data_IF_611346851217
#
_entry.id   IF_611346851217
#
_cell.length_a   1.000
_cell.length_b   1.000
_cell.length_c   1.000
_cell.angle_alpha   90.00
_cell.angle_beta   90.00
_cell.angle_gamma   90.00
#
_symmetry.space_group_name_H-M   'P 1'
#
loop_
_entity.id
_entity.type
_entity.pdbx_description
1 polymer ?
#
# COMPACT_ATOMS: atom_id res chain seq x y z
N UNK A 1 7.29 7.21 54.13
CA UNK A 1 6.64 6.76 53.40
C UNK A 1 7.86 6.68 52.28
N UNK A 2 7.76 5.43 51.77
CA UNK A 2 8.68 5.22 50.96
C UNK A 2 8.56 5.82 49.58
N UNK A 3 9.31 6.62 48.77
CA UNK A 3 9.07 6.81 47.51
C UNK A 3 9.54 5.59 46.65
N UNK A 4 9.32 5.01 45.87
CA UNK A 4 9.12 3.58 45.43
C UNK A 4 8.56 4.08 43.97
N UNK A 5 9.27 5.09 43.31
CA UNK A 5 9.11 5.08 41.91
C UNK A 5 10.14 4.07 41.28
N UNK A 6 9.29 3.31 40.61
CA UNK A 6 10.32 2.55 39.88
C UNK A 6 11.31 2.98 38.69
N UNK A 7 12.50 2.41 39.02
CA UNK A 7 13.54 3.41 38.01
C UNK A 7 13.00 3.45 36.99
N UNK A 8 12.92 4.88 35.86
CA UNK A 8 12.56 4.80 34.67
C UNK A 8 13.10 4.05 33.75
N UNK A 9 12.23 2.76 32.71
CA UNK A 9 12.86 2.33 31.95
C UNK A 9 13.49 3.31 31.32
N UNK A 10 14.46 2.68 30.96
CA UNK A 10 15.50 3.02 29.19
C UNK A 10 14.82 3.31 28.12
N UNK A 11 14.79 3.61 27.35
CA UNK A 11 14.08 3.49 25.74
C UNK A 11 14.46 1.98 24.90
N UNK A 12 15.82 1.90 25.12
CA UNK A 12 16.38 0.98 24.95
C UNK A 12 15.70 -0.63 25.81
N UNK A 13 15.81 -0.72 27.10
CA UNK A 13 14.66 -1.47 27.88
C UNK A 13 13.05 -1.56 27.39
N UNK A 14 12.77 -0.71 27.41
CA UNK A 14 11.40 -0.35 26.30
C UNK A 14 11.20 -1.17 25.11
N UNK A 15 12.15 -0.74 24.35
CA UNK A 15 12.09 -1.14 23.19
C UNK A 15 12.71 -2.43 22.88
N UNK A 16 13.47 -3.36 24.03
CA UNK A 16 13.88 -4.54 24.01
C UNK A 16 12.67 -5.34 24.30
N UNK A 17 11.86 -4.76 25.64
CA UNK A 17 10.42 -5.44 26.15
C UNK A 17 9.49 -5.71 24.83
N UNK A 18 9.17 -4.33 24.17
CA UNK A 18 8.20 -4.74 23.33
C UNK A 18 8.92 -5.86 22.30
N UNK A 19 9.77 -5.98 21.67
CA UNK A 19 10.48 -6.57 20.90
C UNK A 19 10.23 -7.85 21.04
N UNK A 20 10.23 -8.04 22.57
CA UNK A 20 10.23 -9.35 22.79
C UNK A 20 8.89 -10.18 23.48
N UNK A 21 7.87 -9.24 23.54
CA UNK A 21 6.53 -9.74 23.57
C UNK A 21 5.58 -9.46 21.98
N UNK A 22 6.36 -9.06 21.23
CA UNK A 22 6.06 -9.32 19.70
C UNK A 22 5.65 -7.87 19.13
N UNK A 23 5.34 -6.95 19.80
CA UNK A 23 4.79 -6.28 19.37
C UNK A 23 5.32 -5.11 18.47
N UNK A 24 6.45 -5.50 18.28
CA UNK A 24 6.89 -4.82 16.96
C UNK A 24 7.14 -5.24 16.08
N UNK A 25 7.15 -4.80 15.22
CA UNK A 25 8.14 -5.05 13.42
C UNK A 25 9.59 -5.70 13.13
N UNK A 26 10.09 -5.71 14.19
CA UNK A 26 11.98 -6.15 14.62
C UNK A 26 12.43 -4.28 14.27
N UNK A 27 11.60 -3.28 14.50
CA UNK A 27 12.47 -2.20 14.33
C UNK A 27 11.81 -1.43 15.41
N UNK A 28 12.96 -0.51 15.99
CA UNK A 28 12.47 0.90 16.74
C UNK A 28 11.18 0.79 17.05
N UNK A 29 10.59 1.23 17.88
CA UNK A 29 9.52 2.04 18.22
C UNK A 29 9.17 2.81 18.68
N UNK A 30 8.62 3.81 18.81
CA UNK A 30 8.13 5.43 19.45
C UNK A 30 7.14 4.86 20.43
N UNK A 31 7.22 4.51 22.32
CA UNK A 31 6.94 3.54 23.32
C UNK A 31 5.66 4.59 23.43
N UNK A 32 4.30 3.76 23.19
CA UNK A 32 3.24 4.16 23.10
C UNK A 32 2.32 4.78 24.72
N UNK A 33 3.36 5.71 24.83
CA UNK A 33 2.52 6.02 26.33
C UNK A 33 1.36 6.60 26.21
N UNK A 34 0.44 7.01 27.45
CA UNK A 34 -1.03 7.53 27.81
C UNK A 34 -0.93 8.72 27.01
N UNK A 35 -0.22 9.92 27.29
CA UNK A 35 0.36 11.00 26.59
C UNK A 35 0.43 10.97 25.18
N UNK A 36 1.25 9.77 24.49
CA UNK A 36 1.28 10.11 23.12
C UNK A 36 0.36 9.42 22.48
N UNK A 37 -0.66 8.39 23.34
CA UNK A 37 -1.87 7.91 22.39
C UNK A 37 -3.20 9.19 22.68
N UNK A 38 -2.55 9.70 23.70
CA UNK A 38 -4.26 11.35 23.83
C UNK A 38 -3.52 12.12 22.85
N UNK A 39 -2.20 12.23 22.84
CA UNK A 39 -2.03 12.84 21.56
C UNK A 39 -2.86 12.56 20.01
N UNK A 40 -1.88 11.48 19.46
CA UNK A 40 -2.13 10.53 18.47
C UNK A 40 -4.08 11.01 17.87
N UNK A 41 -4.93 10.88 19.33
CA UNK A 41 -6.38 10.58 19.30
C UNK A 41 -6.94 11.83 18.98
N UNK A 42 -6.14 12.71 18.69
CA UNK A 42 -6.51 14.34 18.47
C UNK A 42 -6.54 14.37 16.93
N UNK A 43 -6.43 13.00 16.51
CA UNK A 43 -6.51 12.80 14.57
C UNK A 43 -7.79 12.10 14.45
N UNK A 44 -8.94 12.17 15.47
CA UNK A 44 -9.75 11.03 15.12
C UNK A 44 -11.00 11.37 15.72
N UNK A 45 -12.52 11.88 14.73
CA UNK A 45 -13.62 12.04 16.15
C UNK A 45 -14.24 10.88 16.40
N UNK A 46 -14.17 10.08 17.10
CA UNK A 46 -14.50 8.75 17.86
C UNK A 46 -14.15 8.32 18.91
N UNK A 47 -14.47 7.64 19.90
CA UNK A 47 -14.39 7.43 21.15
C UNK A 47 -13.19 6.49 20.97
N UNK A 48 -12.59 6.24 22.14
CA UNK A 48 -11.47 5.75 22.76
C UNK A 48 -11.66 3.87 22.54
N UNK A 49 -12.54 3.41 22.71
CA UNK A 49 -13.15 2.27 22.82
C UNK A 49 -13.95 1.57 21.74
N UNK A 50 -14.24 2.65 20.63
CA UNK A 50 -15.43 2.40 19.20
C UNK A 50 -14.23 1.29 18.49
N UNK A 51 -14.80 0.26 18.05
CA UNK A 51 -14.30 -0.59 16.82
C UNK A 51 -14.23 -0.20 15.90
N UNK A 52 -12.71 0.31 14.87
CA UNK A 52 -12.40 0.65 13.78
C UNK A 52 -12.90 -0.53 12.63
N UNK A 53 -12.00 -1.81 13.07
CA UNK A 53 -12.13 -2.75 12.39
C UNK A 53 -12.20 -4.43 12.82
N UNK A 54 -12.69 -5.24 12.04
CA UNK A 54 -12.11 -6.84 13.11
C UNK A 54 -11.62 -7.54 11.90
N UNK A 55 -10.50 -7.98 12.25
CA UNK A 55 -9.31 -8.34 11.75
C UNK A 55 -8.87 -9.53 11.75
N UNK A 56 -7.98 -10.52 11.09
CA UNK A 56 -7.63 -11.90 11.24
C UNK A 56 -9.25 -12.93 11.56
N UNK A 57 -8.86 -13.90 11.22
CA UNK A 57 -9.32 -15.33 11.12
C UNK A 57 -10.39 -15.22 12.09
N UNK A 58 -10.44 -14.66 13.71
CA UNK A 58 -11.11 -14.46 15.28
C UNK A 58 -11.76 -13.14 14.77
N UNK A 59 -12.07 -12.35 13.89
CA UNK A 59 -12.70 -11.20 13.65
C UNK A 59 -12.19 -10.42 14.96
N UNK A 60 -10.97 -9.95 15.69
CA UNK A 60 -10.58 -9.76 16.58
C UNK A 60 -10.64 -8.01 16.37
N UNK A 61 -11.22 -7.55 17.46
CA UNK A 61 -11.69 -6.05 17.26
C UNK A 61 -10.62 -5.42 17.64
N UNK A 62 -10.26 -4.50 16.68
CA UNK A 62 -8.74 -2.78 16.60
C UNK A 62 -9.84 -2.17 16.93
N UNK A 63 -9.50 -1.31 18.47
CA UNK A 63 -10.63 0.00 19.04
C UNK A 63 -9.47 1.22 18.29
N UNK A 64 -10.09 2.12 18.44
CA UNK A 64 -9.18 3.44 17.77
C UNK A 64 -8.04 3.82 18.74
N UNK A 65 -8.05 2.95 20.08
CA UNK A 65 -7.22 3.43 20.90
C UNK A 65 -6.21 2.50 20.87
N UNK A 66 -6.10 1.64 20.52
CA UNK A 66 -5.60 0.52 20.06
C UNK A 66 -5.09 1.15 18.29
N UNK A 67 -5.54 1.46 17.38
CA UNK A 67 -5.01 1.30 16.44
C UNK A 67 -3.83 3.43 16.60
N UNK A 68 -4.40 4.11 17.48
CA UNK A 68 -3.12 5.24 17.86
C UNK A 68 -2.03 4.63 18.49
N UNK A 69 -2.09 3.56 19.44
CA UNK A 69 -1.00 2.81 20.42
C UNK A 69 -0.37 2.73 18.78
N UNK A 70 -0.63 2.16 17.96
CA UNK A 70 0.09 1.53 16.64
C UNK A 70 0.74 2.33 15.95
N UNK A 71 -0.36 3.30 15.41
CA UNK A 71 0.25 4.52 15.02
C UNK A 71 1.41 5.49 15.44
N UNK A 72 1.28 5.81 17.24
CA UNK A 72 2.61 6.02 18.03
C UNK A 72 4.14 4.98 17.88
N UNK A 73 3.63 3.98 17.67
CA UNK A 73 4.84 2.81 17.90
C UNK A 73 5.55 2.80 16.18
N UNK A 74 4.92 2.91 15.37
CA UNK A 74 5.22 3.51 14.02
C UNK A 74 5.90 4.75 13.97
N UNK A 75 5.79 5.79 14.62
CA UNK A 75 6.01 7.32 14.06
C UNK A 75 5.22 7.76 13.56
N UNK A 76 4.22 7.95 13.66
CA UNK A 76 3.02 8.49 12.89
C UNK A 76 2.55 9.56 13.53
N UNK A 77 1.84 10.91 12.50
CA UNK A 77 1.71 12.30 13.31
C UNK A 77 0.19 12.11 13.69
N UNK A 78 -0.64 13.14 14.43
CA UNK A 78 -1.56 13.03 14.98
C UNK A 78 -2.65 12.89 13.26
N UNK A 79 -2.35 13.73 12.04
CA UNK A 79 -2.57 14.35 11.16
C UNK A 79 -3.03 12.80 10.03
N UNK A 80 -2.35 11.61 10.42
CA UNK A 80 -2.31 10.89 9.92
C UNK A 80 -3.02 9.75 9.79
N UNK A 81 -3.80 10.03 11.47
CA UNK A 81 -4.60 8.97 11.72
C UNK A 81 -6.25 8.94 10.90
N UNK A 82 -7.05 9.64 9.91
CA UNK A 82 -7.72 9.56 9.23
C UNK A 82 -7.47 8.59 8.04
N UNK A 83 -6.30 9.04 7.18
CA UNK A 83 -5.83 7.61 6.47
C UNK A 83 -5.18 6.16 7.13
N UNK A 84 -5.13 5.90 8.25
CA UNK A 84 -5.37 5.03 9.16
C UNK A 84 -6.38 4.17 9.20
N UNK A 85 -7.31 5.10 9.70
CA UNK A 85 -9.07 4.53 9.77
C UNK A 85 -8.95 4.13 8.37
N UNK A 86 -8.79 4.83 7.43
CA UNK A 86 -9.40 4.22 6.23
C UNK A 86 -8.93 3.16 5.60
N UNK A 87 -7.31 3.22 5.86
CA UNK A 87 -6.64 2.41 6.24
C UNK A 87 -7.18 0.77 6.66
N UNK A 88 -7.82 0.37 7.73
CA UNK A 88 -8.35 -0.23 8.61
C UNK A 88 -9.46 -0.68 8.25
N UNK A 89 -10.46 0.44 7.64
CA UNK A 89 -11.64 -0.44 6.99
C UNK A 89 -11.18 -1.00 5.72
N UNK A 90 -9.89 -0.49 4.75
CA UNK A 90 -9.96 -1.40 3.96
C UNK A 90 -9.51 -2.90 3.89
N UNK A 91 -8.64 -3.00 5.03
CA UNK A 91 -8.20 -4.15 6.06
C UNK A 91 -9.04 -5.13 6.38
N UNK A 92 -10.64 -4.62 6.68
CA UNK A 92 -11.17 -5.20 7.34
C UNK A 92 -12.21 -5.74 6.36
N UNK A 93 -11.90 -5.13 5.05
CA UNK A 93 -13.07 -5.33 3.91
C UNK A 93 -13.13 -6.53 3.53
N UNK A 94 -14.27 -7.17 3.31
CA UNK A 94 -13.90 -9.14 2.86
C UNK A 94 -13.25 -9.27 1.94
N UNK A 95 -13.82 -8.27 1.08
CA UNK A 95 -13.07 -8.53 -1.29
C UNK A 95 -11.19 -7.59 -0.62
N UNK A 96 -10.96 -7.54 0.30
CA UNK A 96 -9.30 -7.14 0.66
C UNK A 96 -9.12 -8.25 0.58
N UNK A 97 -9.22 -9.17 1.07
CA UNK A 97 -8.50 -11.13 1.42
C UNK A 97 -7.45 -10.90 2.09
N UNK A 98 -7.27 -9.86 2.99
CA UNK A 98 -6.34 -9.56 4.33
C UNK A 98 -5.92 -10.97 4.62
N UNK A 99 -6.48 -11.69 5.44
CA UNK A 99 -6.68 -12.71 6.34
C UNK A 99 -5.40 -13.96 5.06
N UNK A 100 -6.00 -13.83 3.70
CA UNK A 100 -4.98 -14.65 3.24
C UNK A 100 -3.20 -14.71 2.93
N UNK A 101 -3.42 -13.02 2.12
CA UNK A 101 -1.85 -12.48 2.11
C UNK A 101 -0.93 -12.25 3.35
N UNK A 102 -1.89 -12.25 4.09
CA UNK A 102 -1.02 -12.29 5.88
C UNK A 102 -0.96 -13.93 6.22
N UNK A 103 -1.58 -14.76 5.66
CA UNK A 103 -1.26 -16.32 6.42
C UNK A 103 -0.40 -17.09 5.49
N UNK A 104 -0.79 -17.19 4.12
CA UNK A 104 -0.41 -17.78 3.09
C UNK A 104 1.05 -18.17 3.27
N UNK A 105 1.56 -18.95 2.63
CA UNK A 105 2.83 -19.24 1.83
C UNK A 105 3.39 -18.68 0.85
N UNK A 106 3.61 -17.93 -0.01
CA UNK A 106 3.56 -16.94 -1.30
C UNK A 106 4.10 -15.54 -0.37
N UNK A 107 4.13 -15.45 0.72
CA UNK A 107 5.05 -14.49 0.99
C UNK A 107 4.31 -13.09 0.43
N UNK A 108 3.40 -12.53 1.08
CA UNK A 108 2.67 -11.36 0.36
C UNK A 108 3.04 -10.34 1.06
N UNK A 109 2.65 -9.03 0.46
CA UNK A 109 3.30 -7.49 0.84
C UNK A 109 1.59 -6.78 1.16
N UNK A 110 1.98 -5.79 1.69
CA UNK A 110 0.56 -4.76 1.58
C UNK A 110 1.00 -3.31 1.28
N UNK A 111 0.27 -3.39 -0.23
CA UNK A 111 0.59 -1.97 -1.26
C UNK A 111 -0.59 -1.35 -0.92
N UNK A 112 -0.19 0.01 -0.77
CA UNK A 112 -1.28 1.08 -0.51
C UNK A 112 -1.27 1.75 -1.36
N UNK A 113 -2.19 2.58 -2.26
CA UNK A 113 -1.77 3.46 -3.03
C UNK A 113 -3.33 4.85 -2.14
N UNK A 114 -2.41 5.78 -2.56
CA UNK A 114 -3.43 7.08 -1.74
C UNK A 114 -3.71 8.36 -2.98
N UNK A 115 -4.77 8.79 -3.07
CA UNK A 115 -5.32 9.02 -4.25
C UNK A 115 -5.72 10.38 -3.08
N UNK A 116 -6.19 11.94 -4.38
CA UNK A 116 -6.48 12.64 -3.97
C UNK A 116 -5.99 13.87 -3.09
N UNK A 117 -6.58 14.75 -2.88
CA UNK A 117 -5.43 16.12 -2.28
C UNK A 117 -5.14 16.11 -0.72
N UNK A 118 -5.49 14.90 -0.07
CA UNK A 118 -4.38 14.28 1.06
C UNK A 118 -3.08 14.31 1.07
N UNK A 119 -2.63 13.71 -0.52
CA UNK A 119 -1.46 13.79 -0.60
C UNK A 119 -0.19 14.26 -0.35
N UNK A 120 -0.92 15.84 -0.99
CA UNK A 120 -0.31 17.22 -0.75
C UNK A 120 -0.08 17.59 0.68
N UNK A 121 -1.16 17.64 1.10
CA UNK A 121 -1.57 17.84 2.83
C UNK A 121 -0.55 17.22 3.78
N UNK A 122 -0.51 16.01 3.58
CA UNK A 122 0.67 15.38 4.22
C UNK A 122 1.57 14.48 3.40
N UNK A 123 2.15 15.24 2.92
CA UNK A 123 3.17 15.02 2.02
C UNK A 123 3.83 13.66 1.40
N UNK A 124 2.51 12.95 1.86
CA UNK A 124 2.59 11.44 0.91
C UNK A 124 3.24 11.82 -0.65
N UNK A 125 4.51 11.19 -0.90
CA UNK A 125 4.82 11.03 -1.87
C UNK A 125 4.23 10.35 -3.21
N UNK A 126 4.34 10.69 -4.39
CA UNK A 126 3.64 9.93 -5.66
C UNK A 126 5.14 9.91 -6.89
N UNK A 127 6.07 11.30 -6.79
CA UNK A 127 6.91 11.22 -7.23
C UNK A 127 8.38 10.65 -7.22
N UNK A 128 9.61 10.92 -7.60
CA UNK A 128 10.84 10.37 -7.24
C UNK A 128 10.71 9.80 -5.75
N UNK A 129 11.05 8.30 -6.26
CA UNK A 129 11.33 7.47 -4.88
C UNK A 129 9.99 7.26 -4.04
N UNK A 130 8.69 7.60 -4.56
CA UNK A 130 7.31 7.30 -3.84
C UNK A 130 7.16 5.68 -2.89
N UNK A 131 7.94 4.88 -3.69
CA UNK A 131 7.73 3.65 -2.99
C UNK A 131 9.32 2.98 -2.01
N UNK A 132 10.11 4.31 -2.26
CA UNK A 132 11.54 4.11 -1.51
C UNK A 132 11.16 4.67 0.17
N UNK A 133 12.70 4.48 0.82
CA UNK A 133 12.58 4.93 2.06
C UNK A 133 12.91 6.87 2.04
N UNK A 134 12.39 7.50 3.27
CA UNK A 134 12.76 8.78 3.73
C UNK A 134 11.69 9.73 3.54
N UNK A 135 10.21 8.92 3.08
CA UNK A 135 9.12 9.96 3.02
C UNK A 135 8.38 9.45 4.36
N UNK A 136 8.33 10.64 5.39
CA UNK A 136 8.12 10.04 6.57
C UNK A 136 6.73 9.55 6.67
N UNK A 137 5.07 10.01 6.09
CA UNK A 137 3.84 9.50 5.75
C UNK A 137 4.03 8.43 5.04
N UNK A 138 4.90 8.16 4.08
CA UNK A 138 4.76 6.76 3.55
C UNK A 138 5.27 5.48 4.00
N UNK A 139 6.15 6.14 4.74
CA UNK A 139 7.10 5.00 5.75
C UNK A 139 6.02 4.51 6.96
N UNK A 140 6.03 5.78 7.67
CA UNK A 140 4.86 5.32 8.74
C UNK A 140 3.34 5.25 8.68
N UNK A 141 2.74 5.43 8.11
CA UNK A 141 1.63 5.03 7.64
C UNK A 141 1.86 3.59 7.35
N UNK A 142 2.07 3.13 6.07
CA UNK A 142 2.43 1.73 5.72
C UNK A 142 2.65 0.70 6.82
N UNK A 143 3.69 1.61 8.25
CA UNK A 143 4.49 0.23 9.22
C UNK A 143 3.26 0.34 9.72
N UNK A 144 2.65 1.33 10.79
CA UNK A 144 1.19 1.20 11.51
C UNK A 144 0.09 0.77 10.92
N UNK A 145 -0.37 -0.20 9.52
CA UNK A 145 -1.37 -0.35 9.34
C UNK A 145 -1.21 -1.67 9.49
N UNK A 146 0.00 -2.22 9.07
CA UNK A 146 0.69 -3.30 8.98
C UNK A 146 1.13 -4.22 10.33
N UNK A 147 1.42 -3.07 11.24
CA UNK A 147 1.33 -3.16 12.55
C UNK A 147 0.15 -3.28 13.55
N UNK A 148 -0.69 -2.63 13.58
CA UNK A 148 -1.98 -2.39 13.67
C UNK A 148 -2.69 -3.83 13.34
N UNK A 149 -2.54 -4.31 12.26
CA UNK A 149 -3.34 -6.10 11.44
C UNK A 149 -2.26 -6.99 12.47
N UNK A 150 -1.05 -6.54 12.76
CA UNK A 150 -0.34 -7.50 12.84
C UNK A 150 -0.64 -7.96 14.38
N UNK A 151 -0.70 -7.01 15.56
CA UNK A 151 -0.99 -6.82 16.64
C UNK A 151 -2.23 -7.33 16.85
N UNK A 152 -3.09 -6.76 16.08
CA UNK A 152 -4.82 -7.49 16.12
C UNK A 152 -4.98 -8.88 15.91
N UNK A 153 -4.55 -9.16 14.84
CA UNK A 153 -4.62 -9.99 14.79
C UNK A 153 -3.71 -11.64 15.22
N UNK A 154 -2.52 -11.28 15.94
CA UNK A 154 -1.54 -11.93 16.32
C UNK A 154 -0.87 -12.64 14.75
N UNK A 155 -0.41 -12.28 14.95
CA UNK A 155 0.15 -12.74 13.25
C UNK A 155 2.10 -12.67 13.55
N UNK A 156 2.22 -14.03 13.48
CA UNK A 156 4.08 -13.79 13.87
C UNK A 156 4.50 -14.65 12.70
N UNK A 157 5.56 -14.78 12.64
CA UNK A 157 6.22 -15.13 11.13
C UNK A 157 6.63 -16.98 12.07
N UNK A 158 6.07 -17.84 10.73
CA UNK A 158 5.85 -19.23 11.51
C UNK A 158 5.24 -20.00 12.34
N UNK A 159 3.63 -18.96 12.77
CA UNK A 159 3.08 -19.63 13.86
C UNK A 159 1.66 -18.85 12.65
N UNK A 160 1.61 -17.98 12.24
CA UNK A 160 0.26 -17.62 11.66
C UNK A 160 0.82 -16.50 9.64
N UNK A 161 1.86 -16.11 10.29
CA UNK A 161 2.40 -15.40 8.81
C UNK A 161 3.22 -16.36 8.27
N UNK A 162 2.82 -17.47 7.40
CA UNK A 162 3.47 -18.86 6.96
C UNK A 162 4.04 -18.38 5.68
N UNK A 163 4.63 -16.81 5.66
CA UNK A 163 5.34 -16.65 4.18
C UNK A 163 6.56 -17.53 4.39
N UNK A 164 7.01 -18.46 3.36
CA UNK A 164 8.02 -19.23 3.09
C UNK A 164 9.68 -18.24 3.33
N UNK A 165 9.84 -16.96 2.27
CA UNK A 165 10.61 -16.36 2.32
C UNK A 165 10.83 -14.75 2.84
N UNK A 166 9.30 -14.69 3.29
CA UNK A 166 9.09 -13.47 3.74
C UNK A 166 8.87 -12.59 2.28
N UNK A 167 8.75 -11.14 2.54
CA UNK A 167 8.34 -10.50 1.62
C UNK A 167 8.91 -8.83 2.17
N UNK A 168 10.57 -8.09 1.64
CA UNK A 168 11.04 -7.19 1.84
C UNK A 168 9.54 -5.88 1.98
N UNK A 169 8.84 -5.84 1.09
CA UNK A 169 7.66 -4.70 0.76
C UNK A 169 6.50 -5.05 2.30
N UNK A 170 6.73 -5.89 2.89
CA UNK A 170 5.61 -6.54 3.96
C UNK A 170 4.91 -5.81 3.91
N UNK A 171 4.93 -3.96 5.08
CA UNK A 171 4.59 -3.42 6.09
C UNK A 171 5.07 -1.86 5.22
N UNK A 172 5.69 -1.79 4.28
CA UNK A 172 6.78 -0.74 3.61
C UNK A 172 6.11 -0.11 2.02
N UNK A 173 4.93 -0.58 1.49
CA UNK A 173 4.91 -0.37 0.05
C UNK A 173 3.59 0.28 -0.07
N UNK A 174 3.89 2.28 0.28
CA UNK A 174 2.83 2.57 0.34
C UNK A 174 3.40 3.94 -0.70
N UNK A 175 2.46 4.42 -1.44
CA UNK A 175 2.81 5.57 -2.36
C UNK A 175 1.49 6.48 -2.71
N UNK A 176 1.70 7.81 -3.12
CA UNK A 176 0.58 8.43 -3.72
C UNK A 176 0.78 7.93 -4.93
N UNK A 177 -0.91 8.20 -5.70
CA UNK A 177 -0.84 8.48 -7.37
C UNK A 177 -0.25 9.79 -7.79
N UNK A 178 0.54 9.99 -8.77
CA UNK A 178 1.05 11.21 -9.02
C UNK A 178 -0.06 11.81 -9.99
N UNK A 179 -1.20 12.30 -9.53
CA UNK A 179 -2.54 13.07 -10.14
C UNK A 179 -2.40 13.80 -11.08
N UNK A 180 -1.24 14.87 -10.62
CA UNK A 180 -0.91 16.19 -11.40
C UNK A 180 0.01 15.88 -12.67
N UNK A 181 0.68 14.99 -12.63
CA UNK A 181 1.65 14.47 -13.95
C UNK A 181 1.09 13.34 -14.09
N UNK A 182 -0.18 12.89 -14.14
CA UNK A 182 -1.24 11.91 -14.89
C UNK A 182 -2.02 12.55 -15.70
N UNK A 183 -2.01 11.56 -17.39
CA UNK A 183 -2.65 12.31 -18.79
C UNK A 183 -4.50 11.86 -18.47
N UNK A 184 -4.73 11.54 -17.44
CA UNK A 184 -5.40 10.40 -17.31
C UNK A 184 -6.18 10.36 -15.43
N UNK A 185 -7.37 10.29 -15.75
CA UNK A 185 -8.18 10.35 -14.58
C UNK A 185 -8.01 9.20 -13.51
N UNK A 186 -7.62 10.05 -12.23
CA UNK A 186 -6.88 9.28 -10.91
C UNK A 186 -7.60 7.75 -10.89
N UNK A 187 -6.81 6.87 -9.97
CA UNK A 187 -7.02 5.60 -9.91
C UNK A 187 -8.46 5.59 -9.34
N UNK A 188 -8.87 6.72 -8.08
CA UNK A 188 -10.15 6.91 -7.06
C UNK A 188 -11.45 7.18 -8.15
N UNK A 189 -10.79 8.22 -8.84
CA UNK A 189 -12.23 8.57 -9.73
C UNK A 189 -12.86 7.33 -10.84
N UNK A 190 -11.85 6.87 -11.15
CA UNK A 190 -11.88 5.22 -12.21
C UNK A 190 -12.79 4.87 -11.64
N UNK A 191 -12.76 4.63 -9.97
CA UNK A 191 -13.81 3.31 -8.98
C UNK A 191 -14.84 4.17 -8.32
N UNK A 192 -15.06 5.55 -8.89
CA UNK A 192 -16.49 5.97 -8.45
C UNK A 192 -16.65 6.97 -7.39
N UNK A 193 -15.44 7.53 -7.32
CA UNK A 193 -15.30 8.59 -6.04
C UNK A 193 -14.71 10.04 -6.64
N UNK A 194 -15.38 11.14 -6.52
CA UNK A 194 -15.50 11.76 -6.81
C UNK A 194 -13.55 12.76 -6.94
N UNK A 195 -13.20 13.80 -8.09
CA UNK A 195 -12.05 14.30 -7.75
C UNK A 195 -11.40 14.53 -6.34
N UNK A 196 -12.28 15.36 -6.01
CA UNK A 196 -11.71 16.04 -4.43
C UNK A 196 -11.71 15.21 -3.15
N UNK A 197 -12.78 13.64 -3.37
CA UNK A 197 -12.23 12.68 -2.51
C UNK A 197 -10.86 12.29 -1.84
N UNK A 198 -10.90 12.30 -0.98
CA UNK A 198 -9.07 11.56 -0.69
C UNK A 198 -9.37 9.91 -0.27
N UNK A 199 -8.66 9.17 -0.88
CA UNK A 199 -8.86 7.52 -0.51
C UNK A 199 -7.63 7.13 -0.70
N UNK A 200 -7.70 6.15 0.33
CA UNK A 200 -6.65 4.77 0.29
C UNK A 200 -7.06 3.84 -0.55
N UNK A 201 -6.27 2.80 -1.15
CA UNK A 201 -6.44 1.64 -1.86
C UNK A 201 -5.80 0.72 -1.48
N UNK A 202 -6.57 -0.85 -0.64
CA UNK A 202 -5.34 -2.13 -0.41
C UNK A 202 -5.65 -3.21 -1.20
N UNK A 203 -3.82 -3.86 -1.70
CA UNK A 203 -4.00 -5.22 -2.53
C UNK A 203 -2.92 -5.66 -1.71
N UNK A 204 -3.21 -7.01 -2.19
CA UNK A 204 -2.06 -7.70 -2.00
C UNK A 204 -1.02 -8.52 -2.34
N UNK A 205 -0.16 -8.27 -2.88
CA UNK A 205 0.91 -8.05 -3.93
C UNK A 205 1.75 -9.15 -3.39
N UNK A 206 2.47 -10.34 -4.32
CA UNK A 206 4.05 -11.18 -4.20
C UNK A 206 5.34 -10.70 -4.42
N UNK A 207 4.85 -9.68 -5.50
CA UNK A 207 5.75 -9.89 -6.51
C UNK A 207 6.15 -7.87 -7.10
N UNK A 208 7.31 -7.97 -7.49
CA UNK A 208 7.75 -6.52 -7.92
C UNK A 208 8.82 -6.77 -8.63
N UNK A 209 8.36 -5.68 -9.81
CA UNK A 209 9.28 -5.68 -10.90
C UNK A 209 9.61 -4.65 -11.48
N UNK A 210 10.80 -4.11 -11.75
CA UNK A 210 11.25 -2.42 -12.63
C UNK A 210 11.58 -2.89 -13.91
N UNK A 211 11.30 -2.46 -14.52
CA UNK A 211 11.75 -2.37 -16.38
C UNK A 211 11.59 -0.68 -16.78
N UNK A 212 12.19 -0.93 -17.91
CA UNK A 212 12.10 0.44 -18.96
C UNK A 212 11.67 0.29 -20.36
N UNK A 213 11.09 1.02 -21.03
CA UNK A 213 10.62 0.43 -22.28
C UNK A 213 11.69 0.75 -23.58
N UNK A 214 11.83 -0.44 -24.23
CA UNK A 214 13.37 0.12 -25.02
C UNK A 214 13.22 1.37 -25.86
N UNK A 215 12.15 1.94 -26.44
CA UNK A 215 12.00 3.20 -27.23
C UNK A 215 11.02 4.10 -26.23
N UNK A 216 11.34 5.14 -26.59
CA UNK A 216 10.61 6.17 -26.12
C UNK A 216 9.33 6.36 -26.99
N UNK A 217 8.08 5.60 -26.70
CA UNK A 217 6.98 5.47 -28.05
C UNK A 217 6.12 4.62 -26.91
N UNK A 218 4.95 4.87 -27.08
CA UNK A 218 3.29 4.01 -26.87
C UNK A 218 3.36 3.15 -27.26
N UNK A 219 4.12 2.29 -28.22
CA UNK A 219 4.03 0.85 -28.80
C UNK A 219 4.95 -0.18 -27.91
N UNK A 220 6.17 0.63 -27.08
CA UNK A 220 7.28 0.19 -26.82
C UNK A 220 6.81 -0.32 -25.18
N UNK A 221 6.22 1.01 -24.61
CA UNK A 221 5.72 1.12 -23.11
C UNK A 221 4.85 0.00 -23.45
N UNK A 222 3.24 -0.28 -24.42
CA UNK A 222 2.63 -1.82 -24.03
C UNK A 222 3.55 -2.83 -24.11
N UNK A 223 3.94 -3.29 -25.49
CA UNK A 223 4.62 -4.10 -25.69
C UNK A 223 5.54 -4.49 -24.05
N UNK A 224 6.56 -3.35 -23.45
CA UNK A 224 7.24 -3.92 -22.44
C UNK A 224 6.34 -4.33 -21.00
N UNK A 225 4.85 -3.25 -20.97
CA UNK A 225 4.41 -4.19 -19.41
C UNK A 225 3.78 -5.72 -19.98
N UNK A 226 3.82 -6.04 -21.10
CA UNK A 226 3.26 -7.67 -21.56
C UNK A 226 5.04 -8.39 -21.29
N UNK A 227 5.95 -7.82 -21.95
CA UNK A 227 7.35 -8.51 -22.20
C UNK A 227 7.89 -8.55 -20.37
N UNK A 228 7.37 -7.72 -19.64
CA UNK A 228 8.20 -7.34 -18.06
C UNK A 228 7.60 -8.48 -17.11
N UNK A 229 6.43 -8.25 -17.61
CA UNK A 229 5.21 -8.98 -16.63
C UNK A 229 5.91 -10.59 -16.62
N UNK A 230 6.34 -10.79 -15.47
CA UNK A 230 6.58 -12.42 -15.11
C UNK A 230 5.56 -13.44 -15.74
N UNK A 231 5.92 -14.70 -15.94
CA UNK A 231 4.62 -15.34 -16.25
C UNK A 231 4.11 -16.08 -15.18
N UNK A 232 4.70 -16.14 -14.06
CA UNK A 232 4.15 -16.67 -12.76
C UNK A 232 3.20 -15.46 -12.14
N UNK A 233 2.93 -14.45 -12.71
CA UNK A 233 2.07 -12.85 -12.34
C UNK A 233 0.76 -13.39 -13.31
N UNK A 234 -0.46 -13.76 -13.15
CA UNK A 234 -1.63 -13.84 -13.56
C UNK A 234 -2.41 -13.23 -12.90
N UNK A 235 -3.32 -12.76 -14.28
CA UNK A 235 -4.66 -12.04 -13.44
C UNK A 235 -6.06 -12.30 -13.89
N UNK A 236 -7.09 -12.33 -12.81
CA UNK A 236 -8.71 -12.49 -13.18
C UNK A 236 -9.43 -11.76 -12.04
N UNK A 237 -10.24 -11.35 -12.20
CA UNK A 237 -11.46 -10.83 -11.38
C UNK A 237 -12.13 -12.08 -11.51
N UNK A 238 -13.09 -12.04 -10.10
CA UNK A 238 -14.13 -13.04 -10.51
C UNK A 238 -14.50 -13.19 -8.82
N UNK A 239 -15.72 -13.78 -8.16
CA UNK A 239 -16.48 -13.74 -7.06
C UNK A 239 -15.36 -14.48 -5.91
N UNK A 240 -14.63 -15.31 -6.15
CA UNK A 240 -14.24 -16.47 -4.90
C UNK A 240 -13.14 -15.81 -5.09
N UNK A 241 -11.90 -15.09 -5.93
CA UNK A 241 -10.66 -14.36 -5.63
C UNK A 241 -10.66 -13.57 -6.84
N UNK A 242 -9.87 -11.94 -6.43
CA UNK A 242 -9.36 -10.84 -7.61
C UNK A 242 -8.23 -11.25 -6.74
N UNK A 243 -7.67 -11.35 -8.45
CA UNK A 243 -6.76 -11.51 -8.70
C UNK A 243 -5.83 -10.71 -9.35
N UNK A 244 -5.20 -9.30 -8.98
CA UNK A 244 -5.04 -8.22 -10.14
C UNK A 244 -3.46 -7.88 -10.19
N UNK A 245 -2.83 -7.42 -11.24
CA UNK A 245 -1.92 -7.02 -11.30
C UNK A 245 -1.98 -5.35 -11.50
N UNK A 246 -1.09 -4.50 -10.68
CA UNK A 246 -0.81 -3.19 -11.09
C UNK A 246 0.46 -2.62 -11.21
N UNK A 247 0.38 -1.67 -12.57
CA UNK A 247 0.89 -1.56 -13.36
C UNK A 247 1.20 -0.03 -12.96
N UNK A 248 2.47 0.59 -12.38
CA UNK A 248 2.45 1.88 -11.72
C UNK A 248 3.54 2.41 -12.91
N UNK A 249 3.07 3.32 -13.68
CA UNK A 249 3.16 3.88 -14.93
C UNK A 249 4.24 5.22 -14.71
N UNK A 250 4.88 5.27 -14.83
CA UNK A 250 5.84 6.75 -14.67
C UNK A 250 5.35 7.99 -15.87
N UNK A 251 5.37 8.97 -15.29
CA UNK A 251 4.62 10.36 -15.92
C UNK A 251 5.15 10.17 -17.38
N UNK A 252 6.83 9.98 -17.70
CA UNK A 252 6.80 10.35 -19.03
C UNK A 252 6.40 9.30 -19.84
N UNK A 253 6.19 8.23 -19.53
CA UNK A 253 5.41 6.71 -20.19
C UNK A 253 4.33 7.28 -20.22
N UNK A 254 3.74 7.55 -19.47
CA UNK A 254 2.06 7.89 -20.05
C UNK A 254 1.85 8.99 -20.76
N UNK A 255 2.83 9.88 -20.27
CA UNK A 255 2.92 10.94 -21.62
C UNK A 255 3.08 10.43 -23.05
N UNK A 256 4.09 9.73 -22.98
CA UNK A 256 4.07 8.61 -24.29
C UNK A 256 2.76 7.77 -24.57
N UNK A 257 2.53 7.27 -23.97
CA UNK A 257 0.71 6.56 -24.46
C UNK A 257 -0.24 7.72 -24.55
N UNK A 258 -0.27 8.82 -23.83
CA UNK A 258 -1.44 9.84 -24.14
C UNK A 258 -1.17 10.33 -25.47
N UNK A 259 -0.05 10.33 -26.48
CA UNK A 259 0.31 11.05 -27.40
C UNK A 259 -0.28 10.29 -28.29
N UNK A 260 -0.37 9.05 -28.39
CA UNK A 260 -1.49 8.44 -29.10
C UNK A 260 -3.04 8.03 -28.70
N UNK A 261 -3.62 9.03 -27.98
CA UNK A 261 -4.97 9.23 -27.21
C UNK A 261 -5.32 7.70 -26.62
N UNK A 262 -4.21 6.84 -26.00
CA UNK A 262 -4.90 6.36 -25.41
C UNK A 262 -4.82 5.99 -23.94
N UNK A 263 -6.59 5.76 -23.44
CA UNK A 263 -7.33 5.80 -22.58
C UNK A 263 -6.78 4.51 -21.48
N UNK A 264 -6.91 4.30 -20.49
CA UNK A 264 -6.68 3.47 -18.99
C UNK A 264 -7.02 2.32 -19.96
N UNK A 265 -8.50 2.80 -20.23
CA UNK A 265 -9.07 1.36 -20.48
C UNK A 265 -8.70 0.23 -21.77
N UNK A 266 -8.39 1.08 -22.61
CA UNK A 266 -7.90 0.84 -23.98
C UNK A 266 -6.16 -0.11 -23.79
N UNK A 267 -5.77 0.84 -22.50
CA UNK A 267 -4.38 -0.38 -22.42
C UNK A 267 -4.59 -1.62 -21.83
N UNK A 268 -5.79 -1.79 -20.90
CA UNK A 268 -6.25 -2.97 -19.98
C UNK A 268 -6.67 -4.12 -20.94
N UNK A 269 -7.09 -3.44 -22.04
CA UNK A 269 -7.90 -4.24 -23.57
C UNK A 269 -6.87 -4.60 -24.11
N UNK A 270 -6.01 -3.96 -24.56
CA UNK A 270 -4.65 -4.42 -25.16
C UNK A 270 -3.77 -5.11 -24.50
N UNK A 271 -3.50 -5.48 -23.30
CA UNK A 271 -2.72 -6.61 -22.52
C UNK A 271 -4.06 -7.62 -22.16
N UNK A 272 -5.28 -7.57 -22.21
CA UNK A 272 -5.85 -9.10 -22.17
C UNK A 272 -5.88 -9.24 -23.36
N UNK A 273 -5.99 -8.61 -24.23
CA UNK A 273 -5.82 -9.08 -26.05
C UNK A 273 -4.56 -9.88 -26.62
N UNK A 274 -3.31 -9.52 -25.91
CA UNK A 274 -2.38 -9.54 -26.38
C UNK A 274 -1.09 -9.96 -25.48
N UNK A 275 -1.63 -10.51 -24.14
CA UNK A 275 -0.64 -10.83 -23.36
C UNK A 275 -1.08 -12.68 -22.75
N UNK A 276 -0.34 -13.32 -24.01
CA UNK A 276 -0.35 -14.53 -23.75
C UNK A 276 0.71 -15.40 -23.37
N UNK A 277 0.66 -17.10 -22.51
CA UNK A 277 1.67 -17.72 -22.56
C UNK A 277 1.43 -18.46 -23.69
N UNK A 278 2.47 -19.05 -24.46
CA UNK A 278 2.75 -20.44 -24.71
C UNK A 278 2.29 -21.58 -23.94
N UNK A 279 2.00 -22.54 -24.70
CA UNK A 279 1.87 -24.31 -23.75
C UNK A 279 3.42 -24.43 -23.54
N UNK A 280 4.03 -24.47 -24.24
CA UNK A 280 5.98 -24.63 -23.74
C UNK A 280 6.33 -23.87 -22.98
N UNK A 281 6.13 -22.70 -22.63
CA UNK A 281 6.03 -21.92 -21.52
C UNK A 281 4.81 -21.70 -20.69
N UNK A 282 3.99 -22.55 -20.62
CA UNK A 282 3.18 -22.57 -19.43
C UNK A 282 3.74 -24.20 -18.53
N UNK A 283 3.40 -23.79 -17.41
CA UNK A 283 3.41 -24.86 -16.45
C UNK A 283 1.94 -24.41 -15.78
N UNK A 284 1.29 -25.83 -16.03
CA UNK A 284 0.05 -25.90 -15.15
C UNK A 284 0.49 -26.08 -13.99
N UNK A 285 -0.67 -24.91 -13.49
CA UNK A 285 -0.95 -24.45 -12.19
C UNK A 285 -2.01 -25.76 -11.46
N UNK A 286 -2.14 -25.34 -9.90
CA UNK A 286 -2.82 -26.34 -9.28
C UNK A 286 -4.50 -26.29 -9.66
N UNK A 287 -4.55 -25.15 -10.24
CA UNK A 287 -5.95 -24.67 -10.13
C UNK A 287 -6.24 -24.97 -11.83
N UNK A 288 -5.18 -25.49 -13.13
CA UNK A 288 -5.70 -26.02 -13.74
C UNK A 288 -6.20 -27.43 -14.12
N UNK A 289 -8.14 -27.46 -14.14
CA UNK A 289 -8.62 -28.46 -14.26
C UNK A 289 -8.01 -29.77 -15.63
N UNK A 290 -8.54 -30.99 -15.41
CA UNK A 290 -8.35 -32.46 -16.00
C UNK A 290 -7.99 -32.25 -17.60
N UNK A 291 -8.57 -31.24 -17.90
CA UNK A 291 -8.60 -30.91 -19.65
C UNK A 291 -7.03 -31.17 -20.42
N UNK A 292 -7.33 -30.98 -21.72
CA UNK A 292 -6.20 -30.50 -23.03
C UNK A 292 -6.52 -29.11 -22.40
N UNK A 293 -5.11 -28.48 -21.98
CA UNK A 293 -5.13 -27.08 -21.99
C UNK A 293 -5.06 -26.57 -23.48
N UNK A 294 -5.60 -25.23 -23.69
CA UNK A 294 -5.59 -24.50 -24.62
C UNK A 294 -4.22 -24.17 -25.01
N UNK A 295 -3.97 -24.12 -27.24
CA UNK A 295 -2.56 -23.79 -27.53
C UNK A 295 -2.01 -22.71 -26.70
N UNK A 296 -2.21 -21.50 -26.46
CA UNK A 296 -1.94 -20.26 -25.42
C UNK A 296 -3.19 -19.92 -24.30
N UNK A 297 -2.49 -19.33 -23.15
CA UNK A 297 -3.54 -18.96 -22.26
C UNK A 297 -3.06 -18.07 -21.67
N UNK A 298 -4.32 -16.25 -21.55
CA UNK A 298 -3.75 -15.35 -21.38
C UNK A 298 -3.13 -15.34 -20.11
N UNK A 299 -2.92 -14.28 -19.84
CA UNK A 299 -1.86 -13.75 -18.92
C UNK A 299 -3.32 -12.85 -17.63
N UNK A 300 -3.60 -12.15 -18.56
CA UNK A 300 -4.61 -11.32 -17.65
C UNK A 300 -6.15 -11.91 -18.27
N UNK A 301 -6.93 -12.34 -17.54
CA UNK A 301 -8.39 -12.89 -18.09
C UNK A 301 -9.43 -11.70 -18.25
N UNK A 302 -9.37 -10.88 -17.71
CA UNK A 302 -10.79 -9.59 -17.89
C UNK A 302 -9.75 -8.10 -17.68
N UNK A 303 -10.18 -6.77 -17.86
CA UNK A 303 -9.58 -5.60 -17.69
C UNK A 303 -9.67 -5.03 -16.45
N UNK A 304 -10.78 -5.66 -15.39
CA UNK A 304 -11.03 -5.24 -13.66
C UNK A 304 -9.55 -5.93 -13.18
N UNK A 305 -9.14 -6.93 -13.71
CA UNK A 305 -7.68 -7.58 -12.91
C UNK A 305 -6.59 -6.79 -13.60
N UNK A 306 -6.22 -5.98 -13.86
CA UNK A 306 -5.73 -4.41 -14.66
C UNK A 306 -5.72 -3.49 -13.87
N UNK A 307 -4.66 -3.18 -13.05
CA UNK A 307 -4.68 -1.83 -12.24
C UNK A 307 -3.42 -0.95 -13.27
N UNK A 308 -3.92 0.41 -13.23
CA UNK A 308 -2.93 1.14 -13.35
C UNK A 308 -3.22 2.51 -12.90
N UNK A 309 -1.80 2.94 -12.36
CA UNK A 309 -1.37 4.54 -11.68
C UNK A 309 -0.42 4.77 -12.05
N UNK A 310 -0.28 6.63 -12.28
CA UNK A 310 0.71 7.11 -12.42
C UNK A 310 1.61 7.26 -11.54
N UNK A 311 2.38 6.73 -11.54
CA UNK A 311 3.45 6.80 -10.26
C UNK A 311 5.09 7.26 -10.43
N UNK A 312 5.92 7.54 -9.94
CA UNK A 312 6.92 8.17 -9.86
C UNK A 312 7.08 9.59 -10.53
N UNK A 313 8.47 10.10 -10.33
CA UNK A 313 9.08 11.18 -11.31
C UNK A 313 10.31 10.76 -11.74
N UNK A 314 11.13 12.04 -12.46
CA UNK A 314 11.87 11.83 -13.75
C UNK A 314 12.44 10.62 -14.06
N UNK A 315 12.41 10.38 -15.14
CA UNK A 315 12.89 9.09 -15.58
C UNK A 315 11.86 8.40 -16.42
N UNK A 316 12.10 6.83 -16.90
CA UNK A 316 11.25 6.22 -17.60
C UNK A 316 10.95 4.80 -17.17
N UNK A 317 11.39 5.08 -16.09
CA UNK A 317 11.12 3.21 -15.39
C UNK A 317 10.01 2.89 -14.58
N UNK A 318 9.17 1.90 -15.02
CA UNK A 318 8.11 1.39 -14.84
C UNK A 318 8.02 0.15 -13.15
N UNK A 319 6.87 0.04 -13.26
CA UNK A 319 7.39 -1.25 -11.91
C UNK A 319 5.67 -1.76 -12.48
N UNK A 320 6.00 -3.07 -11.99
CA UNK A 320 4.69 -4.36 -11.93
C UNK A 320 4.62 -4.81 -10.57
N UNK A 321 3.19 -4.74 -9.89
CA UNK A 321 3.13 -4.79 -8.73
C UNK A 321 1.86 -6.21 -8.75
N UNK A 322 2.65 -7.28 -8.76
CA UNK A 322 1.67 -8.47 -8.29
C UNK A 322 2.37 -9.80 -8.10
N UNK A 323 1.72 -10.88 -8.50
CA UNK A 323 -0.16 -11.16 -8.44
C UNK A 323 -0.33 -10.52 -7.35
N UNK A 324 -1.75 -10.10 -7.01
CA UNK A 324 -2.23 -9.96 -5.49
C UNK A 324 -3.26 -11.15 -5.55
N UNK A 325 -3.35 -10.80 -4.29
CA UNK A 325 -4.72 -12.21 -4.05
C UNK A 325 -5.44 -11.50 -3.15
N UNK A 326 -5.82 -10.15 -3.48
CA UNK A 326 -6.86 -9.39 -2.90
C UNK A 326 -7.00 -8.00 -3.22
N UNK A 327 -8.11 -7.54 -3.55
CA UNK A 327 -8.37 -6.26 -3.50
C UNK A 327 -7.76 -5.43 -4.93
N UNK A 328 -7.75 -4.73 -5.76
CA UNK A 328 -7.93 -3.48 -4.55
C UNK A 328 -8.93 -2.92 -3.97
N UNK A 329 -9.29 -2.75 -2.97
CA UNK A 329 -10.18 -2.37 -1.88
C UNK A 329 -10.28 -0.72 -1.77
N UNK A 330 -11.05 -0.03 -2.21
CA UNK A 330 -10.79 1.54 -2.13
C UNK A 330 -11.63 2.10 -0.81
N UNK A 331 -10.89 2.89 0.02
CA UNK A 331 -12.03 3.49 1.18
C UNK A 331 -11.41 4.99 1.03
N UNK A 332 -13.11 6.02 0.62
CA UNK A 332 -12.74 7.31 1.25
C UNK A 332 -12.07 7.54 2.91
N UNK A 333 -11.30 8.56 3.14
CA UNK A 333 -11.07 9.33 3.79
C UNK A 333 -12.09 9.92 4.52
N UNK A 334 -12.11 10.20 5.94
CA UNK A 334 -12.79 11.00 6.48
C UNK A 334 -12.27 11.61 7.48
N UNK A 335 -12.14 12.77 8.25
CA UNK A 335 -11.67 13.79 7.91
C UNK A 335 -12.31 14.64 9.61
N UNK A 336 -11.73 14.56 10.58
CA UNK A 336 -12.33 15.09 12.02
C UNK A 336 -12.34 16.36 11.57
N UNK A 337 -13.29 16.80 12.91
CA UNK A 337 -13.46 18.50 12.41
C UNK A 337 -12.68 19.66 12.66
N UNK A 338 -11.90 19.09 13.67
CA UNK A 338 -10.20 20.06 13.61
C UNK A 338 -9.11 19.75 13.12
N UNK A 339 -9.55 19.01 11.98
CA UNK A 339 -8.47 18.66 11.01
C UNK A 339 -7.45 19.49 11.10
N UNK A 340 -7.84 20.66 10.10
CA UNK A 340 -7.67 21.98 9.62
C UNK A 340 -6.40 22.24 10.98
N UNK A 341 -6.67 22.79 11.58
CA UNK A 341 -6.06 23.44 12.75
C UNK A 341 -5.20 22.29 13.43
N UNK A 342 -5.64 21.07 13.32
CA UNK A 342 -4.18 20.06 13.17
C UNK A 342 -2.84 20.33 12.08
N UNK A 343 -3.61 20.49 11.12
CA UNK A 343 -2.76 20.61 9.72
C UNK A 343 -1.61 21.86 9.62
N UNK A 344 -2.03 22.60 10.72
CA UNK A 344 -1.37 24.02 10.88
C UNK A 344 -0.41 24.13 12.15
N UNK A 345 -0.54 22.86 13.14
CA UNK A 345 0.17 22.55 14.19
C UNK A 345 1.27 21.82 13.90
N UNK A 346 1.29 20.89 12.57
CA UNK A 346 1.76 19.68 12.67
C UNK A 346 2.53 19.99 11.00
N UNK A 347 2.73 21.08 10.74
CA UNK A 347 3.07 21.49 9.14
C UNK A 347 4.38 21.76 9.00
N UNK A 348 5.22 22.10 10.13
CA UNK A 348 6.74 21.95 10.33
C UNK A 348 7.06 20.83 10.39
N UNK A 349 6.41 19.71 10.94
CA UNK A 349 6.54 17.98 10.51
C UNK A 349 6.70 17.20 9.59
N UNK A 350 5.60 17.88 8.83
CA UNK A 350 5.04 17.36 7.40
C UNK A 350 6.37 17.85 6.66
N UNK A 351 6.69 18.93 6.61
CA UNK A 351 7.40 19.53 5.90
C UNK A 351 8.75 19.14 5.28
N UNK A 352 8.91 18.88 4.03
CA UNK A 352 10.50 18.42 3.41
C UNK A 352 11.75 19.02 3.81
N UNK A 353 12.01 19.54 4.90
CA UNK A 353 13.41 20.33 5.23
C UNK A 353 14.78 19.08 5.21
N UNK A 354 15.22 18.08 4.59
CA UNK A 354 16.25 17.28 5.30
C UNK A 354 16.99 17.24 4.42
N UNK A 355 17.01 17.86 3.53
CA UNK A 355 18.17 18.22 1.86
C UNK A 355 18.14 19.16 2.33
N UNK A 356 19.50 20.11 2.73
CA UNK A 356 20.09 21.50 2.42
C UNK A 356 20.27 22.01 1.36
N UNK A 357 19.26 22.98 0.90
CA UNK A 357 18.97 23.69 -0.44
C UNK A 357 20.32 24.44 -0.83
N UNK A 358 20.97 24.83 -0.27
CA UNK A 358 22.51 25.82 0.26
C UNK A 358 23.24 24.74 0.24
N UNK A 359 24.23 24.71 -1.09
CA UNK A 359 25.67 24.58 -0.20
C UNK A 359 26.17 22.76 -1.07
N UNK A 360 25.06 22.45 -0.91
CA UNK A 360 24.90 20.79 -0.26
C UNK A 360 25.70 19.83 -1.73
N UNK A 361 26.01 20.67 -2.56
CA UNK A 361 26.74 20.00 -4.18
C UNK A 361 27.93 21.05 -4.31
N UNK A 362 28.15 22.04 -3.91
CA UNK A 362 28.64 23.02 -3.92
C UNK A 362 30.76 22.61 -3.95
#
# INVERSE_FOLDING_TARGET
MSDNEAPEQSLDEINKSLYREGMTDGLPVIPPTDERVEEMLRGIDRPRDDVVGRLGNNGNALTVEKLAANAVMAGCLPTYMPVLEAGVRALADPDSNSIQFSVSTASWAYQWIVNGPVREMLDIESGSGAFGPSFHANQTIARALGMAYRNTAKIYPGEKDMGVMGNPGKFYMLAGENEEASPWEPYHVTHGYEEEDSTISLAGPNGWVQWFPSENEAEHVLRGMIRNTPDSMRASSGEDLNATITHAINPYNAEELEKEDLSKDEIKEYLVENSHHTLNEYKRSYDDGDGIPPRQIKQYQDVDAVKIATIGGPGRVNAIIGTSIGGPVTKKIRFPDNWESLLEEYSGDVERNWVPTEGFYE
#
